data_IF_164649558087
#
_entry.id   IF_164649558087
#
_cell.length_a   1.000
_cell.length_b   1.000
_cell.length_c   1.000
_cell.angle_alpha   90.00
_cell.angle_beta   90.00
_cell.angle_gamma   90.00
#
_symmetry.space_group_name_H-M   'P 1'
#
loop_
_entity.id
_entity.type
_entity.pdbx_description
1 polymer ?
#
# COMPACT_ATOMS: atom_id res chain seq x y z
N UNK A 1 -14.37 20.32 -0.40
CA UNK A 1 -15.31 18.82 0.15
C UNK A 1 -15.93 19.68 1.51
N UNK A 2 -17.25 19.28 1.64
CA UNK A 2 -18.04 19.81 2.99
C UNK A 2 -17.32 18.94 3.92
N UNK A 3 -17.53 19.27 4.84
CA UNK A 3 -17.32 18.44 6.19
C UNK A 3 -17.97 17.35 6.97
N UNK A 4 -19.14 16.81 5.88
CA UNK A 4 -19.69 15.82 6.25
C UNK A 4 -19.71 15.13 5.01
N UNK A 5 -18.99 15.26 3.92
CA UNK A 5 -18.26 14.60 3.30
C UNK A 5 -17.38 13.82 3.30
N UNK A 6 -15.79 15.03 3.80
CA UNK A 6 -14.84 14.34 4.50
C UNK A 6 -15.05 13.13 5.44
N UNK A 7 -15.93 13.10 6.36
CA UNK A 7 -16.22 12.47 7.84
C UNK A 7 -16.94 10.78 6.93
N UNK A 8 -17.72 11.15 5.55
CA UNK A 8 -18.53 9.98 4.84
C UNK A 8 -17.52 9.13 4.79
N UNK A 9 -16.08 9.53 3.70
CA UNK A 9 -14.92 9.33 3.12
C UNK A 9 -14.25 8.36 3.87
N UNK A 10 -13.81 8.91 5.25
CA UNK A 10 -13.07 8.72 6.23
C UNK A 10 -13.72 6.75 6.96
N UNK A 11 -15.48 6.97 7.10
CA UNK A 11 -15.97 6.16 7.09
C UNK A 11 -16.14 5.12 6.09
N UNK A 12 -15.79 5.43 4.96
CA UNK A 12 -16.04 4.73 3.69
C UNK A 12 -14.25 3.78 3.59
N UNK A 13 -13.59 4.53 4.34
CA UNK A 13 -11.74 4.02 4.05
C UNK A 13 -11.75 2.81 5.32
N UNK A 14 -13.13 3.12 6.41
CA UNK A 14 -12.51 1.65 6.95
C UNK A 14 -13.69 0.57 6.67
N UNK A 15 -14.86 1.14 6.03
CA UNK A 15 -15.41 -0.27 5.52
C UNK A 15 -14.66 -0.86 4.30
N UNK A 16 -13.96 -0.32 3.33
CA UNK A 16 -13.06 -0.90 2.67
C UNK A 16 -12.10 -1.33 2.97
N UNK A 17 -11.44 -0.95 3.99
CA UNK A 17 -10.06 -2.16 4.55
C UNK A 17 -10.54 -3.15 4.93
N UNK A 18 -12.21 -3.27 5.61
CA UNK A 18 -12.62 -4.59 6.04
C UNK A 18 -13.09 -5.79 4.59
N UNK A 19 -13.33 -4.88 3.97
CA UNK A 19 -13.52 -5.74 2.73
C UNK A 19 -12.28 -6.33 1.61
N UNK A 20 -11.27 -5.20 1.59
CA UNK A 20 -9.86 -5.52 1.56
C UNK A 20 -9.25 -6.62 2.03
N UNK A 21 -9.51 -6.73 3.76
CA UNK A 21 -9.03 -7.63 4.53
C UNK A 21 -9.92 -8.93 3.99
N UNK A 22 -11.00 -8.96 3.67
CA UNK A 22 -11.58 -10.33 3.69
C UNK A 22 -11.29 -11.14 2.44
N UNK A 23 -11.60 -10.22 1.15
CA UNK A 23 -11.36 -10.60 0.15
C UNK A 23 -9.67 -11.16 -0.57
N UNK A 24 -8.82 -10.14 0.31
CA UNK A 24 -7.45 -11.11 -0.15
C UNK A 24 -7.16 -11.80 0.69
N UNK A 25 -7.61 -12.12 1.90
CA UNK A 25 -7.78 -13.61 2.74
C UNK A 25 -7.42 -15.22 1.87
N UNK A 26 -6.18 -15.57 1.79
CA UNK A 26 -6.41 -16.81 1.11
C UNK A 26 -7.51 -17.43 1.45
N UNK A 27 -7.33 -18.04 2.89
CA UNK A 27 -8.23 -18.88 3.86
C UNK A 27 -9.65 -18.78 3.04
N UNK A 28 -9.96 -17.61 2.71
CA UNK A 28 -11.55 -17.58 1.83
C UNK A 28 -11.87 -18.13 0.51
N UNK A 29 -10.78 -18.09 -0.37
CA UNK A 29 -10.61 -17.98 -2.13
C UNK A 29 -10.83 -20.08 -2.24
N UNK A 30 -11.92 -19.98 -3.24
CA UNK A 30 -11.99 -21.30 -4.06
C UNK A 30 -10.57 -21.89 -3.79
N UNK A 31 -11.08 -23.23 -3.31
CA UNK A 31 -10.20 -24.57 -2.99
C UNK A 31 -9.11 -23.84 -1.61
N UNK A 32 -9.20 -23.11 -1.02
CA UNK A 32 -8.18 -22.55 -0.02
C UNK A 32 -7.89 -24.40 0.94
N UNK A 33 -7.00 -24.60 1.88
CA UNK A 33 -6.69 -25.71 2.20
C UNK A 33 -6.22 -26.99 0.73
N UNK A 34 -6.39 -26.81 -0.34
CA UNK A 34 -5.90 -27.94 -1.07
C UNK A 34 -4.58 -26.84 -1.45
N UNK A 35 -3.72 -28.43 -1.85
CA UNK A 35 -2.19 -28.21 -2.75
C UNK A 35 -2.79 -27.78 -4.48
N UNK A 36 -1.92 -27.13 -4.83
CA UNK A 36 -2.23 -26.49 -5.84
C UNK A 36 -2.53 -27.25 -7.27
N UNK A 37 -1.47 -28.33 -7.03
CA UNK A 37 -1.99 -29.56 -8.22
C UNK A 37 -3.41 -30.08 -7.98
N UNK A 38 -4.30 -29.94 -6.80
CA UNK A 38 -5.29 -30.66 -6.73
C UNK A 38 -6.81 -29.55 -6.55
N UNK A 39 -6.55 -28.93 -7.53
CA UNK A 39 -7.33 -27.67 -7.90
C UNK A 39 -8.12 -27.99 -8.63
N UNK A 40 -9.15 -28.04 -9.22
CA UNK A 40 -10.02 -28.20 -9.98
C UNK A 40 -10.05 -27.11 -10.76
N UNK A 41 -9.97 -26.74 -12.78
CA UNK A 41 -9.96 -25.85 -13.38
C UNK A 41 -10.83 -25.12 -13.19
N UNK A 42 -12.42 -24.98 -12.21
CA UNK A 42 -13.46 -23.60 -11.85
C UNK A 42 -12.77 -23.31 -10.32
N UNK A 43 -12.10 -24.67 -9.97
CA UNK A 43 -11.49 -23.57 -8.58
C UNK A 43 -10.47 -22.68 -9.01
N UNK A 44 -9.47 -23.12 -9.62
CA UNK A 44 -8.54 -22.16 -10.18
C UNK A 44 -9.04 -20.79 -11.07
N UNK A 45 -10.23 -21.18 -11.41
CA UNK A 45 -10.61 -19.83 -12.39
C UNK A 45 -11.68 -18.46 -11.30
N UNK A 46 -11.70 -19.44 -10.57
CA UNK A 46 -12.86 -18.88 -9.13
C UNK A 46 -11.56 -17.98 -8.11
N UNK A 47 -10.71 -18.94 -8.17
CA UNK A 47 -9.75 -17.95 -7.43
C UNK A 47 -8.71 -17.17 -7.90
N UNK A 48 -8.48 -17.08 -9.61
CA UNK A 48 -8.40 -15.61 -9.95
C UNK A 48 -9.01 -14.63 -9.83
N UNK A 49 -10.21 -15.05 -9.92
CA UNK A 49 -11.42 -14.12 -10.03
C UNK A 49 -11.02 -13.26 -8.34
N UNK A 50 -11.17 -13.75 -7.50
CA UNK A 50 -11.23 -13.35 -6.09
C UNK A 50 -10.08 -12.37 -5.98
N UNK A 51 -8.84 -13.27 -6.45
CA UNK A 51 -7.42 -12.46 -6.26
C UNK A 51 -7.86 -10.40 -7.06
N UNK A 52 -8.50 -11.03 -8.56
CA UNK A 52 -9.42 -10.06 -8.92
C UNK A 52 -9.35 -8.67 -8.25
N UNK A 53 -10.44 -9.29 -7.38
CA UNK A 53 -11.69 -8.86 -6.72
C UNK A 53 -11.17 -7.57 -5.49
N UNK A 54 -10.20 -8.39 -4.94
CA UNK A 54 -9.61 -7.75 -3.47
C UNK A 54 -8.37 -6.86 -4.62
N UNK A 55 -7.82 -7.12 -5.83
CA UNK A 55 -7.10 -5.62 -6.07
C UNK A 55 -7.92 -4.82 -6.48
N UNK A 56 -9.43 -4.90 -7.09
CA UNK A 56 -10.24 -3.66 -7.36
C UNK A 56 -10.30 -3.08 -5.90
N UNK A 57 -10.73 -3.54 -5.04
CA UNK A 57 -11.50 -3.31 -3.53
C UNK A 57 -10.27 -2.43 -2.95
N UNK A 58 -9.12 -3.03 -3.24
CA UNK A 58 -7.74 -1.91 -2.30
C UNK A 58 -7.14 -0.81 -3.33
N UNK A 59 -7.55 -0.60 -4.54
CA UNK A 59 -7.55 0.15 -5.08
C UNK A 59 -8.42 1.32 -5.14
N UNK A 60 -9.85 0.69 -4.91
CA UNK A 60 -10.58 1.61 -4.69
C UNK A 60 -10.41 2.56 -3.39
N UNK A 61 -9.79 1.50 -2.19
CA UNK A 61 -9.91 1.86 -0.75
C UNK A 61 -8.62 2.98 -0.89
N UNK A 62 -7.45 2.84 -1.72
CA UNK A 62 -6.00 4.31 -1.98
C UNK A 62 -6.84 5.12 -2.40
N UNK A 63 -7.46 4.79 -3.59
CA UNK A 63 -8.00 5.84 -4.17
C UNK A 63 -8.86 7.00 -2.65
N UNK A 64 -9.82 6.27 -2.24
CA UNK A 64 -10.23 7.06 -1.29
C UNK A 64 -9.60 7.69 -0.20
N UNK A 65 -8.15 6.81 0.49
CA UNK A 65 -7.21 7.45 1.54
C UNK A 65 -6.49 8.55 0.82
N UNK A 66 -6.30 8.65 -0.49
CA UNK A 66 -5.41 9.69 -1.35
C UNK A 66 -7.01 11.12 -1.70
N UNK A 67 -7.79 11.01 -1.98
CA UNK A 67 -9.11 11.99 -1.59
C UNK A 67 -8.75 12.33 -0.34
N UNK A 68 -8.77 11.93 0.78
CA UNK A 68 -8.86 12.38 2.19
C UNK A 68 -7.11 12.67 2.40
N UNK A 69 -6.61 12.18 2.18
CA UNK A 69 -5.24 13.06 2.70
C UNK A 69 -4.66 14.42 1.73
N UNK A 70 -4.99 14.74 0.44
CA UNK A 70 -5.00 15.79 0.22
C UNK A 70 -5.86 16.55 0.59
N UNK A 71 -7.06 16.24 1.13
CA UNK A 71 -8.16 17.28 1.59
C UNK A 71 -7.54 17.98 3.54
N UNK A 72 -6.97 16.75 4.13
CA UNK A 72 -6.15 16.97 5.42
C UNK A 72 -4.92 17.81 5.14
N UNK A 73 -4.09 17.65 4.15
CA UNK A 73 -2.85 18.52 3.75
C UNK A 73 -2.91 19.83 3.43
N UNK A 74 -3.80 20.01 2.25
CA UNK A 74 -4.33 21.35 2.11
C UNK A 74 -5.06 22.29 3.54
N UNK A 75 -5.13 21.57 4.26
CA UNK A 75 -5.87 22.35 5.80
C UNK A 75 -4.77 22.57 6.98
N UNK A 76 -4.01 21.56 7.42
CA UNK A 76 -2.82 21.27 7.98
C UNK A 76 -1.72 22.12 7.53
N UNK A 77 -0.93 23.28 7.91
CA UNK A 77 0.44 23.61 7.38
C UNK A 77 1.42 22.59 7.93
N UNK A 78 1.11 22.29 8.84
CA UNK A 78 1.70 21.66 9.74
C UNK A 78 2.23 19.77 9.26
N UNK A 79 1.50 19.55 8.29
CA UNK A 79 1.33 18.40 7.72
C UNK A 79 2.45 18.22 7.29
N UNK A 80 2.69 19.44 6.14
CA UNK A 80 3.30 19.54 4.93
C UNK A 80 4.41 20.15 4.86
N UNK A 81 5.01 20.65 6.42
CA UNK A 81 6.25 21.00 6.97
C UNK A 81 6.85 19.54 7.51
N UNK A 82 6.26 18.75 8.08
CA UNK A 82 6.68 17.32 8.37
C UNK A 82 6.92 16.37 7.47
N UNK A 83 6.33 16.99 6.80
CA UNK A 83 6.67 15.40 5.35
C UNK A 83 7.67 15.75 4.52
N UNK A 84 8.05 17.42 4.78
CA UNK A 84 9.18 18.26 4.01
C UNK A 84 10.44 17.36 4.69
N UNK A 85 10.39 17.67 6.43
CA UNK A 85 11.53 17.57 6.71
C UNK A 85 11.98 15.60 6.88
N UNK A 86 10.66 14.85 7.03
CA UNK A 86 11.03 13.68 6.56
C UNK A 86 11.58 13.25 5.62
N UNK A 87 11.19 13.88 3.97
CA UNK A 87 11.78 13.71 2.78
C UNK A 87 13.30 14.38 2.87
N UNK A 88 13.92 15.30 3.65
CA UNK A 88 15.12 15.82 3.96
C UNK A 88 16.37 14.44 4.68
N UNK A 89 15.59 13.88 5.71
CA UNK A 89 16.01 13.02 6.41
C UNK A 89 16.55 11.34 5.66
N UNK A 90 15.72 11.43 4.28
CA UNK A 90 15.47 10.44 4.03
C UNK A 90 16.62 10.92 2.61
N UNK A 91 16.22 11.89 2.39
CA UNK A 91 17.73 12.15 1.01
C UNK A 91 18.95 12.65 1.83
N UNK A 92 19.14 12.27 3.17
CA UNK A 92 20.81 12.61 3.65
C UNK A 92 21.20 11.02 4.09
N UNK A 93 20.02 10.15 4.47
CA UNK A 93 19.99 8.88 4.51
C UNK A 93 20.69 8.33 3.23
N UNK A 94 20.23 8.66 2.07
CA UNK A 94 20.68 8.17 0.88
C UNK A 94 22.11 8.72 0.45
N UNK A 95 22.18 9.43 0.69
CA UNK A 95 23.58 10.04 0.17
C UNK A 95 24.88 9.65 1.47
N UNK A 96 24.46 9.42 2.65
CA UNK A 96 25.32 8.28 3.57
C UNK A 96 25.79 7.18 3.23
N UNK A 97 24.07 6.54 2.60
CA UNK A 97 24.41 4.86 1.81
C UNK A 97 25.29 5.04 1.05
N UNK A 98 25.04 5.74 -0.23
CA UNK A 98 25.99 5.82 -1.28
C UNK A 98 27.43 6.01 -0.94
N UNK A 99 27.93 6.67 0.02
CA UNK A 99 29.16 7.89 0.30
C UNK A 99 29.92 5.96 0.88
N UNK A 100 28.85 5.29 1.87
CA UNK A 100 29.56 4.18 2.14
C UNK A 100 29.66 2.89 1.30
N UNK A 101 28.82 3.04 0.41
CA UNK A 101 29.16 1.78 -0.93
C UNK A 101 30.03 2.16 -1.43
N UNK A 102 30.43 3.71 -2.01
CA UNK A 102 32.07 4.47 -2.68
C UNK A 102 32.75 3.77 -1.83
N UNK A 103 33.10 4.07 -0.99
CA UNK A 103 33.89 4.19 0.07
C UNK A 103 34.54 2.02 0.12
N UNK A 104 33.24 1.37 -0.08
CA UNK A 104 33.35 -0.17 0.35
C UNK A 104 33.76 -0.50 -1.13
N UNK A 105 33.48 -0.09 -2.14
CA UNK A 105 33.89 -0.50 -3.89
C UNK A 105 35.34 0.20 -3.94
N UNK A 106 35.83 1.51 -3.25
CA UNK A 106 37.14 2.19 -3.50
C UNK A 106 38.07 0.57 -2.44
N UNK A 107 37.41 0.38 -1.56
CA UNK A 107 38.75 -0.83 -0.80
C UNK A 107 38.74 -2.25 -1.41
N UNK A 108 37.59 -2.39 -2.55
CA UNK A 108 37.80 -3.51 -2.67
C UNK A 108 38.59 -3.82 -4.56
N UNK A 109 39.14 -2.74 -4.74
CA UNK A 109 40.18 -2.39 -5.97
C UNK A 109 41.24 -2.34 -5.75
N UNK A 110 41.87 -2.95 -4.18
CA UNK A 110 43.13 -3.20 -4.19
C UNK A 110 43.59 -4.67 -3.55
N UNK A 111 43.68 -5.32 -4.87
CA UNK A 111 44.20 -6.87 -4.60
C UNK A 111 44.04 -7.35 -6.02
#
# INVERSE_FOLDING_TARGET
MRLDQIARLQELSVGLADVVINEADPSTWPGAGKAASDLTQEERGNRYWSKKNAAASMTLLVKVMNITSTLTKDKDPSLNDQEKELDEEVAQAERQAMALLERASKGANVH
#
